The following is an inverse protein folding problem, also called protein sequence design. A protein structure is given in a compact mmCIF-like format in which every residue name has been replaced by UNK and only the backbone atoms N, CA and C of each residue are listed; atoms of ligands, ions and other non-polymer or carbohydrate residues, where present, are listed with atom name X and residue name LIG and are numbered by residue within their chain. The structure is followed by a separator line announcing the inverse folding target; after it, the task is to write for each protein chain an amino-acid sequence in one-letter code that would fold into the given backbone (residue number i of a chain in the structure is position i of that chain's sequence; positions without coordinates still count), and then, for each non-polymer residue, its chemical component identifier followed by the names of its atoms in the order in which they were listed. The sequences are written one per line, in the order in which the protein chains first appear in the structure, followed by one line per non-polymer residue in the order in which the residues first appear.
data_IF_908133697701
#
_entry.id   IF_908133697701
#
_cell.length_a   1.000
_cell.length_b   1.000
_cell.length_c   1.000
_cell.angle_alpha   90.00
_cell.angle_beta   90.00
_cell.angle_gamma   90.00
#
_symmetry.space_group_name_H-M   'P 1'
#
loop_
_entity.id
_entity.type
_entity.pdbx_description
1 polymer ?
2 water ?
#
# COMPACT_ATOMS: atom_id res chain seq x y z
N UNK A 11 -14.80 13.81 2.72
CA UNK A 11 -15.28 12.45 2.53
C UNK A 11 -14.91 11.94 1.15
N UNK A 12 -14.39 10.71 1.11
CA UNK A 12 -14.01 10.09 -0.14
C UNK A 12 -12.68 9.39 -0.05
N UNK A 13 -11.93 9.33 -1.15
CA UNK A 13 -10.65 8.62 -1.15
C UNK A 13 -9.62 9.42 -0.37
N UNK A 14 -8.96 8.74 0.58
CA UNK A 14 -7.82 9.27 1.30
C UNK A 14 -6.61 8.41 0.97
N UNK A 15 -5.43 9.01 1.02
CA UNK A 15 -4.23 8.20 0.85
C UNK A 15 -3.01 9.09 0.86
N UNK A 16 -1.86 8.45 0.76
CA UNK A 16 -0.58 9.13 0.79
C UNK A 16 0.35 8.44 -0.20
N UNK A 17 1.15 9.23 -0.89
CA UNK A 17 2.24 8.75 -1.72
C UNK A 17 3.54 9.26 -1.13
N UNK A 18 4.57 8.40 -1.14
CA UNK A 18 5.88 8.80 -0.65
C UNK A 18 6.58 9.81 -1.58
N UNK A 19 6.11 9.98 -2.80
CA UNK A 19 6.69 10.97 -3.71
C UNK A 19 5.62 11.36 -4.73
N UNK A 20 5.00 12.53 -4.51
CA UNK A 20 3.94 12.99 -5.40
C UNK A 20 4.45 13.44 -6.75
N UNK A 21 5.76 13.63 -6.91
CA UNK A 21 6.31 13.85 -8.25
C UNK A 21 6.17 12.62 -9.12
N UNK A 22 6.07 11.44 -8.52
CA UNK A 22 5.97 10.18 -9.26
C UNK A 22 4.56 9.62 -9.26
N UNK A 23 3.90 9.62 -8.10
CA UNK A 23 2.61 8.97 -7.91
C UNK A 23 1.72 9.88 -7.08
N UNK A 24 0.49 10.10 -7.52
CA UNK A 24 -0.54 10.73 -6.72
C UNK A 24 -1.72 9.76 -6.62
N UNK A 25 -2.37 9.78 -5.48
CA UNK A 25 -3.57 8.99 -5.20
C UNK A 25 -4.79 9.88 -5.35
N UNK A 26 -5.91 9.31 -5.75
CA UNK A 26 -7.13 10.07 -5.83
C UNK A 26 -8.30 9.15 -6.08
N UNK A 27 -9.39 9.75 -6.56
CA UNK A 27 -10.60 9.00 -6.91
C UNK A 27 -10.74 8.92 -8.42
N UNK A 28 -11.27 7.79 -8.89
CA UNK A 28 -11.57 7.66 -10.31
C UNK A 28 -12.66 8.64 -10.71
N UNK A 29 -12.49 9.27 -11.87
CA UNK A 29 -13.45 10.25 -12.33
C UNK A 29 -14.65 9.58 -13.00
N UNK A 30 -15.74 10.34 -13.10
CA UNK A 30 -16.97 9.91 -13.80
C UNK A 30 -17.53 8.61 -13.23
N UNK A 31 -17.39 8.40 -11.93
CA UNK A 31 -17.77 7.13 -11.33
C UNK A 31 -19.24 7.11 -10.91
N UNK A 32 -19.79 5.90 -10.80
CA UNK A 32 -21.11 5.74 -10.21
C UNK A 32 -21.11 6.15 -8.74
N UNK A 33 -19.94 6.10 -8.09
CA UNK A 33 -19.77 6.53 -6.71
C UNK A 33 -18.65 7.56 -6.72
N UNK A 34 -18.97 8.83 -7.01
CA UNK A 34 -17.94 9.86 -7.01
C UNK A 34 -17.24 9.91 -5.66
N UNK A 35 -15.91 9.96 -5.70
CA UNK A 35 -15.11 9.93 -4.49
C UNK A 35 -14.95 8.57 -3.85
N UNK A 36 -15.52 7.51 -4.41
CA UNK A 36 -15.49 6.22 -3.75
C UNK A 36 -14.66 5.13 -4.41
N UNK A 37 -14.00 5.45 -5.53
CA UNK A 37 -13.23 4.47 -6.30
C UNK A 37 -11.78 4.88 -6.24
N UNK A 38 -10.95 4.08 -5.56
CA UNK A 38 -9.54 4.44 -5.39
C UNK A 38 -8.81 4.38 -6.72
N UNK A 39 -7.95 5.38 -6.95
CA UNK A 39 -7.26 5.52 -8.23
C UNK A 39 -5.86 6.05 -8.00
N UNK A 40 -5.02 5.90 -9.03
CA UNK A 40 -3.62 6.27 -8.95
C UNK A 40 -3.21 6.96 -10.24
N UNK A 41 -2.38 8.00 -10.11
CA UNK A 41 -1.87 8.74 -11.26
C UNK A 41 -0.35 8.66 -11.29
N UNK A 42 0.20 8.25 -12.43
CA UNK A 42 1.64 8.29 -12.64
C UNK A 42 2.03 9.72 -13.01
N UNK A 43 2.31 10.52 -12.00
CA UNK A 43 2.72 11.91 -12.21
C UNK A 43 4.06 12.02 -12.89
N UNK A 44 4.91 10.99 -12.78
CA UNK A 44 6.21 11.01 -13.45
C UNK A 44 6.07 11.02 -14.96
N UNK A 45 4.91 10.62 -15.49
CA UNK A 45 4.70 10.52 -16.92
C UNK A 45 4.01 11.79 -17.42
N UNK A 46 4.15 12.02 -18.72
CA UNK A 46 3.40 13.07 -19.38
C UNK A 46 2.05 12.57 -19.83
N UNK A 47 1.28 13.48 -20.44
CA UNK A 47 0.01 13.10 -21.01
C UNK A 47 0.23 12.13 -22.17
N UNK A 48 -0.68 11.16 -22.36
CA UNK A 48 -1.90 10.95 -21.57
C UNK A 48 -1.69 9.93 -20.45
N UNK A 49 -0.43 9.65 -20.13
CA UNK A 49 -0.10 8.56 -19.21
C UNK A 49 -0.23 8.95 -17.74
N UNK A 50 -0.59 10.20 -17.43
CA UNK A 50 -0.68 10.66 -16.05
C UNK A 50 -2.12 10.76 -15.54
N UNK A 51 -3.09 10.20 -16.27
CA UNK A 51 -4.46 10.25 -15.78
C UNK A 51 -4.63 9.34 -14.56
N UNK A 52 -5.68 9.61 -13.77
CA UNK A 52 -5.98 8.77 -12.62
C UNK A 52 -6.72 7.52 -13.09
N UNK A 53 -6.12 6.36 -12.85
CA UNK A 53 -6.68 5.08 -13.24
C UNK A 53 -7.12 4.35 -11.98
N UNK A 54 -8.36 3.85 -11.98
CA UNK A 54 -8.82 3.09 -10.82
C UNK A 54 -7.97 1.84 -10.62
N UNK A 55 -7.68 1.54 -9.35
CA UNK A 55 -6.98 0.29 -9.06
C UNK A 55 -7.76 -0.91 -9.58
N UNK A 56 -9.09 -0.83 -9.57
CA UNK A 56 -9.90 -1.94 -10.10
C UNK A 56 -9.58 -2.19 -11.58
N UNK A 57 -9.41 -1.12 -12.36
CA UNK A 57 -9.02 -1.27 -13.76
C UNK A 57 -7.61 -1.85 -13.88
N UNK A 58 -6.70 -1.43 -13.00
CA UNK A 58 -5.35 -1.99 -13.03
C UNK A 58 -5.35 -3.48 -12.70
N UNK A 59 -6.21 -3.92 -11.76
CA UNK A 59 -6.38 -5.36 -11.55
C UNK A 59 -6.77 -6.04 -12.85
N UNK A 60 -7.67 -5.44 -13.63
CA UNK A 60 -8.09 -6.04 -14.88
C UNK A 60 -6.96 -6.17 -15.88
N UNK A 61 -6.09 -5.15 -15.95
CA UNK A 61 -4.92 -5.23 -16.83
C UNK A 61 -3.95 -6.31 -16.36
N UNK A 62 -3.75 -6.41 -15.04
CA UNK A 62 -2.86 -7.45 -14.51
C UNK A 62 -3.39 -8.84 -14.83
N UNK A 63 -4.72 -9.01 -14.86
CA UNK A 63 -5.27 -10.28 -15.31
C UNK A 63 -5.09 -10.45 -16.81
N UNK A 64 -5.33 -9.38 -17.58
CA UNK A 64 -5.38 -9.48 -19.03
C UNK A 64 -4.01 -9.78 -19.63
N UNK A 65 -2.93 -9.28 -19.04
CA UNK A 65 -1.59 -9.48 -19.57
C UNK A 65 -0.85 -10.63 -18.89
N UNK A 66 -1.57 -11.51 -18.21
CA UNK A 66 -0.93 -12.56 -17.42
C UNK A 66 -0.04 -13.46 -18.27
N UNK A 67 -0.44 -13.74 -19.53
CA UNK A 67 0.38 -14.61 -20.36
C UNK A 67 1.72 -13.97 -20.72
N UNK A 68 1.83 -12.65 -20.59
CA UNK A 68 3.07 -11.95 -20.89
C UNK A 68 3.88 -11.62 -19.65
N UNK A 69 3.38 -11.96 -18.47
CA UNK A 69 4.17 -11.84 -17.24
C UNK A 69 3.55 -11.00 -16.14
N UNK A 70 2.41 -10.35 -16.37
CA UNK A 70 1.71 -9.78 -15.23
C UNK A 70 1.02 -10.89 -14.45
N UNK A 71 0.49 -10.53 -13.28
CA UNK A 71 -0.26 -11.52 -12.50
C UNK A 71 -1.26 -10.80 -11.62
N UNK A 72 -2.37 -11.50 -11.36
CA UNK A 72 -3.33 -11.06 -10.37
C UNK A 72 -3.73 -12.30 -9.59
N UNK A 73 -3.52 -12.28 -8.28
CA UNK A 73 -3.65 -13.49 -7.48
C UNK A 73 -4.32 -13.15 -6.16
N UNK A 74 -5.28 -13.96 -5.76
CA UNK A 74 -5.81 -13.90 -4.40
C UNK A 74 -4.86 -14.69 -3.49
N UNK A 75 -4.17 -13.97 -2.61
CA UNK A 75 -3.18 -14.57 -1.71
C UNK A 75 -3.78 -14.64 -0.32
N UNK A 76 -3.76 -15.83 0.28
CA UNK A 76 -4.26 -15.98 1.64
C UNK A 76 -3.13 -15.75 2.63
N UNK A 77 -3.38 -14.86 3.59
CA UNK A 77 -2.47 -14.59 4.69
C UNK A 77 -3.27 -14.88 5.95
N UNK A 78 -2.99 -16.01 6.59
CA UNK A 78 -3.84 -16.45 7.68
C UNK A 78 -5.26 -16.61 7.18
N UNK A 79 -6.20 -15.97 7.88
CA UNK A 79 -7.61 -16.06 7.56
C UNK A 79 -8.06 -15.02 6.54
N UNK A 80 -7.17 -14.17 6.04
CA UNK A 80 -7.55 -13.06 5.20
C UNK A 80 -7.02 -13.23 3.78
N UNK A 81 -7.75 -12.68 2.82
CA UNK A 81 -7.34 -12.68 1.43
C UNK A 81 -6.85 -11.29 1.02
N UNK A 82 -5.72 -11.24 0.33
CA UNK A 82 -5.20 -10.01 -0.24
C UNK A 82 -5.03 -10.25 -1.73
N UNK A 83 -5.74 -9.47 -2.55
CA UNK A 83 -5.59 -9.59 -3.99
C UNK A 83 -4.37 -8.80 -4.43
N UNK A 84 -3.40 -9.48 -5.04
CA UNK A 84 -2.11 -8.89 -5.39
C UNK A 84 -2.00 -8.76 -6.89
N UNK A 85 -1.69 -7.55 -7.36
CA UNK A 85 -1.46 -7.28 -8.78
C UNK A 85 0.00 -6.95 -9.00
N UNK A 86 0.61 -7.66 -9.95
CA UNK A 86 2.01 -7.49 -10.30
C UNK A 86 2.06 -7.06 -11.76
N UNK A 87 2.55 -5.84 -12.01
CA UNK A 87 2.58 -5.29 -13.37
C UNK A 87 3.97 -4.78 -13.69
N UNK A 88 4.89 -5.65 -14.12
CA UNK A 88 6.22 -5.17 -14.51
C UNK A 88 6.20 -4.60 -15.92
N UNK A 89 7.03 -3.57 -16.15
CA UNK A 89 7.08 -2.93 -17.46
C UNK A 89 7.39 -3.95 -18.55
N UNK A 90 8.25 -4.93 -18.23
CA UNK A 90 8.68 -5.89 -19.23
C UNK A 90 7.55 -6.77 -19.73
N UNK A 91 6.47 -6.88 -18.98
CA UNK A 91 5.32 -7.69 -19.37
C UNK A 91 4.27 -6.89 -20.11
N UNK A 92 4.40 -5.58 -20.15
CA UNK A 92 3.40 -4.75 -20.80
C UNK A 92 3.89 -4.30 -22.18
N UNK A 93 2.98 -3.96 -23.08
CA UNK A 93 3.40 -3.48 -24.41
C UNK A 93 4.23 -2.22 -24.30
N UNK A 94 5.09 -1.97 -25.29
CA UNK A 94 5.95 -0.78 -25.25
C UNK A 94 5.24 0.52 -25.01
N UNK A 95 4.01 0.68 -25.51
CA UNK A 95 3.29 1.94 -25.34
C UNK A 95 2.91 2.21 -23.89
N UNK A 96 3.05 1.22 -23.01
CA UNK A 96 2.76 1.36 -21.59
C UNK A 96 4.01 1.56 -20.76
N UNK A 97 5.17 1.74 -21.40
CA UNK A 97 6.41 1.85 -20.64
C UNK A 97 6.41 3.06 -19.72
N UNK A 98 5.80 4.17 -20.18
CA UNK A 98 5.75 5.39 -19.37
C UNK A 98 4.94 5.20 -18.09
N UNK A 99 4.08 4.19 -18.04
CA UNK A 99 3.33 3.94 -16.82
C UNK A 99 4.14 3.22 -15.76
N UNK A 100 5.31 2.67 -16.13
CA UNK A 100 6.20 2.11 -15.12
C UNK A 100 5.76 0.76 -14.56
N UNK A 101 6.32 0.44 -13.40
CA UNK A 101 6.16 -0.85 -12.75
C UNK A 101 5.25 -0.67 -11.54
N UNK A 102 4.28 -1.58 -11.35
CA UNK A 102 3.41 -1.59 -10.19
C UNK A 102 3.42 -2.95 -9.49
N UNK A 103 3.40 -2.93 -8.17
CA UNK A 103 2.89 -4.05 -7.37
C UNK A 103 1.94 -3.46 -6.36
N UNK A 104 0.72 -3.96 -6.30
CA UNK A 104 -0.21 -3.43 -5.31
C UNK A 104 -1.15 -4.53 -4.81
N UNK A 105 -1.69 -4.29 -3.62
CA UNK A 105 -2.60 -5.21 -3.00
C UNK A 105 -3.90 -4.53 -2.63
N UNK A 106 -4.94 -5.34 -2.48
CA UNK A 106 -6.23 -4.90 -1.97
C UNK A 106 -6.52 -5.68 -0.70
N UNK A 107 -7.09 -5.00 0.30
CA UNK A 107 -7.49 -5.66 1.53
C UNK A 107 -8.84 -6.34 1.32
N UNK A 108 -8.80 -7.63 0.98
CA UNK A 108 -10.06 -8.32 0.74
C UNK A 108 -10.82 -7.68 -0.40
N UNK A 109 -12.13 -7.53 -0.21
CA UNK A 109 -12.96 -6.77 -1.13
C UNK A 109 -13.22 -5.35 -0.64
N UNK A 110 -12.54 -4.91 0.41
CA UNK A 110 -12.71 -3.55 0.89
C UNK A 110 -12.05 -2.58 -0.07
N UNK A 111 -12.55 -1.35 -0.09
CA UNK A 111 -11.98 -0.30 -0.95
C UNK A 111 -10.75 0.29 -0.26
N UNK A 112 -9.70 -0.54 -0.20
CA UNK A 112 -8.44 -0.22 0.47
C UNK A 112 -7.34 -0.88 -0.33
N UNK A 113 -6.45 -0.07 -0.88
CA UNK A 113 -5.35 -0.54 -1.71
C UNK A 113 -4.03 -0.01 -1.17
N UNK A 114 -2.96 -0.75 -1.41
CA UNK A 114 -1.64 -0.37 -0.93
C UNK A 114 -0.61 -0.92 -1.89
N UNK A 115 0.44 -0.18 -2.18
CA UNK A 115 1.38 -0.71 -3.14
C UNK A 115 2.56 0.19 -3.41
N UNK A 116 3.26 -0.15 -4.49
CA UNK A 116 4.50 0.52 -4.84
C UNK A 116 4.57 0.72 -6.35
N UNK A 117 5.56 1.49 -6.75
CA UNK A 117 5.79 1.86 -8.14
C UNK A 117 7.26 2.19 -8.30
N UNK A 118 7.78 1.98 -9.51
CA UNK A 118 9.08 2.52 -9.87
C UNK A 118 9.15 2.70 -11.38
N UNK A 119 10.03 3.60 -11.81
CA UNK A 119 10.09 3.98 -13.22
C UNK A 119 10.58 2.82 -14.09
N UNK A 120 10.18 2.83 -15.36
CA UNK A 120 10.74 1.90 -16.32
C UNK A 120 12.26 2.04 -16.37
N UNK A 121 12.95 0.91 -16.33
CA UNK A 121 14.39 0.88 -16.33
C UNK A 121 15.03 1.01 -14.97
N UNK A 122 14.23 1.30 -13.94
CA UNK A 122 14.69 1.35 -12.57
C UNK A 122 14.43 0.01 -11.89
N UNK A 123 14.90 -0.11 -10.65
CA UNK A 123 14.53 -1.22 -9.78
C UNK A 123 13.94 -0.64 -8.49
N UNK A 124 13.42 -1.47 -7.58
CA UNK A 124 12.95 -0.93 -6.30
C UNK A 124 14.04 -0.30 -5.46
N UNK A 125 15.31 -0.50 -5.81
CA UNK A 125 16.41 0.18 -5.14
C UNK A 125 16.63 1.60 -5.65
N UNK A 126 16.04 1.94 -6.79
CA UNK A 126 16.24 3.24 -7.40
C UNK A 126 15.46 4.31 -6.67
N UNK A 127 15.89 5.57 -6.87
CA UNK A 127 15.26 6.68 -6.16
C UNK A 127 13.77 6.80 -6.48
N UNK A 128 13.35 6.33 -7.67
CA UNK A 128 11.94 6.43 -8.06
C UNK A 128 11.05 5.45 -7.34
N UNK A 129 11.58 4.55 -6.51
CA UNK A 129 10.76 3.61 -5.77
C UNK A 129 9.80 4.36 -4.84
N UNK A 130 8.51 4.27 -5.13
CA UNK A 130 7.50 5.06 -4.47
C UNK A 130 6.45 4.12 -3.89
N UNK A 131 5.99 4.42 -2.67
CA UNK A 131 4.98 3.59 -2.00
C UNK A 131 3.77 4.46 -1.71
N UNK A 132 2.60 3.83 -1.67
CA UNK A 132 1.35 4.57 -1.55
C UNK A 132 0.29 3.68 -0.91
N UNK A 133 -0.76 4.32 -0.41
CA UNK A 133 -2.00 3.62 -0.10
C UNK A 133 -3.17 4.52 -0.47
N UNK A 134 -4.34 3.91 -0.66
CA UNK A 134 -5.55 4.66 -1.00
C UNK A 134 -6.76 3.89 -0.53
N UNK A 135 -7.74 4.59 0.03
CA UNK A 135 -8.96 3.93 0.44
C UNK A 135 -10.08 4.90 0.66
N UNK A 136 -11.31 4.37 0.69
CA UNK A 136 -12.49 5.21 0.87
C UNK A 136 -12.72 5.43 2.36
N UNK A 137 -12.69 6.69 2.79
CA UNK A 137 -12.89 7.02 4.20
C UNK A 137 -14.34 7.24 4.58
N UNK A 138 -15.28 7.12 3.64
CA UNK A 138 -16.61 7.68 3.84
C UNK A 138 -17.31 7.13 5.07
N UNK A 139 -17.13 5.84 5.34
CA UNK A 139 -17.85 5.19 6.44
C UNK A 139 -16.95 4.88 7.64
N UNK A 140 -15.74 5.41 7.68
CA UNK A 140 -14.81 5.01 8.73
C UNK A 140 -15.28 5.51 10.09
N UNK A 141 -15.27 4.61 11.08
CA UNK A 141 -15.39 4.98 12.47
C UNK A 141 -14.34 4.19 13.24
N UNK A 142 -13.83 4.78 14.32
CA UNK A 142 -12.79 4.14 15.11
C UNK A 142 -13.23 4.14 16.57
N UNK A 143 -13.22 2.99 17.26
CA UNK A 143 -13.60 2.98 18.68
C UNK A 143 -12.64 3.80 19.50
N UNK A 144 -13.10 4.24 20.66
CA UNK A 144 -12.29 5.03 21.59
C UNK A 144 -11.75 4.20 22.74
N UNK A 145 -12.01 2.90 22.75
CA UNK A 145 -11.56 2.04 23.84
C UNK A 145 -11.42 0.62 23.32
N UNK A 146 -10.66 -0.18 24.04
CA UNK A 146 -10.50 -1.57 23.71
C UNK A 146 -9.33 -1.83 22.78
N UNK A 147 -9.22 -3.10 22.37
CA UNK A 147 -8.08 -3.60 21.63
C UNK A 147 -8.60 -4.45 20.48
N UNK A 148 -7.93 -4.38 19.34
CA UNK A 148 -8.20 -5.29 18.23
C UNK A 148 -6.90 -5.60 17.53
N UNK A 149 -6.88 -6.71 16.80
CA UNK A 149 -5.73 -7.06 15.99
C UNK A 149 -6.11 -7.10 14.52
N UNK A 150 -5.11 -6.94 13.67
CA UNK A 150 -5.26 -6.94 12.22
C UNK A 150 -4.25 -7.90 11.63
N UNK A 151 -4.70 -8.68 10.63
CA UNK A 151 -3.78 -9.43 9.78
C UNK A 151 -3.30 -8.50 8.68
N UNK A 152 -1.98 -8.34 8.56
CA UNK A 152 -1.40 -7.31 7.70
C UNK A 152 -0.48 -7.95 6.67
N UNK A 153 -0.58 -7.46 5.43
CA UNK A 153 0.33 -7.82 4.36
C UNK A 153 1.10 -6.58 3.94
N UNK A 154 2.37 -6.77 3.57
CA UNK A 154 3.20 -5.68 3.13
C UNK A 154 3.86 -5.98 1.79
N UNK A 155 4.00 -4.94 0.98
CA UNK A 155 4.66 -5.03 -0.33
C UNK A 155 5.96 -4.27 -0.26
N UNK A 156 7.06 -4.93 -0.65
CA UNK A 156 8.39 -4.32 -0.63
C UNK A 156 9.19 -4.90 -1.81
N UNK A 157 9.07 -4.24 -2.96
CA UNK A 157 9.87 -4.60 -4.12
C UNK A 157 9.58 -5.95 -4.74
N UNK A 158 8.35 -6.45 -4.62
CA UNK A 158 8.01 -7.76 -5.15
C UNK A 158 6.50 -7.90 -5.25
N UNK A 159 6.06 -8.60 -6.30
CA UNK A 159 4.68 -9.02 -6.40
C UNK A 159 4.46 -10.48 -6.05
N UNK A 160 5.53 -11.20 -5.71
CA UNK A 160 5.43 -12.63 -5.44
C UNK A 160 5.76 -13.00 -3.99
N UNK A 161 6.47 -12.14 -3.27
CA UNK A 161 6.83 -12.38 -1.88
C UNK A 161 6.33 -11.21 -1.07
N UNK A 162 5.44 -11.49 -0.11
CA UNK A 162 4.85 -10.46 0.73
C UNK A 162 5.38 -10.56 2.15
N UNK A 163 5.51 -9.39 2.79
CA UNK A 163 5.65 -9.35 4.24
C UNK A 163 4.29 -9.62 4.87
N UNK A 164 4.31 -10.19 6.07
CA UNK A 164 3.06 -10.43 6.78
C UNK A 164 3.29 -10.38 8.29
N UNK A 165 2.20 -10.14 9.00
CA UNK A 165 2.28 -10.08 10.45
C UNK A 165 0.93 -9.66 11.01
N UNK A 166 0.93 -9.44 12.33
CA UNK A 166 -0.24 -8.96 13.04
C UNK A 166 0.09 -7.60 13.65
N UNK A 167 -0.78 -6.62 13.43
CA UNK A 167 -0.69 -5.34 14.13
C UNK A 167 -1.77 -5.31 15.20
N UNK A 168 -1.44 -4.72 16.35
CA UNK A 168 -2.38 -4.58 17.47
C UNK A 168 -2.74 -3.11 17.61
N UNK A 169 -4.04 -2.83 17.56
CA UNK A 169 -4.55 -1.48 17.76
C UNK A 169 -5.06 -1.36 19.19
N UNK A 170 -4.48 -0.42 19.94
CA UNK A 170 -4.90 -0.12 21.30
C UNK A 170 -5.71 1.16 21.18
N UNK A 171 -7.03 1.01 21.08
CA UNK A 171 -7.87 2.15 20.74
C UNK A 171 -7.95 3.16 21.87
N UNK A 172 -7.93 2.70 23.12
CA UNK A 172 -7.96 3.62 24.24
C UNK A 172 -6.66 4.41 24.35
N UNK A 173 -5.52 3.74 24.16
CA UNK A 173 -4.23 4.40 24.25
C UNK A 173 -3.87 5.16 22.99
N UNK A 174 -4.51 4.82 21.87
CA UNK A 174 -4.16 5.42 20.59
C UNK A 174 -2.83 4.95 20.01
N UNK A 175 -2.55 3.66 20.10
CA UNK A 175 -1.28 3.15 19.60
C UNK A 175 -1.52 1.95 18.69
N UNK A 176 -0.59 1.77 17.75
CA UNK A 176 -0.59 0.65 16.82
C UNK A 176 0.79 0.02 16.89
N UNK A 177 0.86 -1.28 17.20
CA UNK A 177 2.12 -1.95 17.46
C UNK A 177 2.19 -3.24 16.67
N UNK A 178 3.41 -3.61 16.27
CA UNK A 178 3.63 -4.92 15.67
C UNK A 178 4.74 -4.89 14.64
N UNK A 179 5.05 -6.09 14.15
CA UNK A 179 6.15 -6.30 13.20
C UNK A 179 5.69 -7.16 12.04
N UNK A 180 6.08 -6.76 10.84
CA UNK A 180 5.89 -7.57 9.64
C UNK A 180 7.20 -8.28 9.31
N UNK A 181 7.11 -9.50 8.79
CA UNK A 181 8.28 -10.26 8.40
C UNK A 181 8.03 -10.95 7.07
N UNK A 182 9.12 -11.27 6.38
CA UNK A 182 8.98 -12.01 5.14
C UNK A 182 10.33 -12.39 4.58
N UNK A 183 10.28 -13.21 3.54
CA UNK A 183 11.47 -13.62 2.81
C UNK A 183 11.33 -13.16 1.37
N UNK A 184 12.45 -13.13 0.65
CA UNK A 184 12.43 -12.78 -0.76
C UNK A 184 12.34 -11.31 -1.06
N UNK A 185 12.41 -10.46 -0.04
CA UNK A 185 12.35 -9.02 -0.21
C UNK A 185 13.52 -8.40 0.53
N UNK A 186 13.86 -7.15 0.15
CA UNK A 186 14.96 -6.48 0.82
C UNK A 186 14.71 -6.38 2.33
N UNK A 187 13.48 -6.06 2.72
CA UNK A 187 13.09 -6.03 4.13
C UNK A 187 12.84 -7.45 4.61
N UNK A 188 13.48 -7.83 5.71
CA UNK A 188 13.15 -9.07 6.40
C UNK A 188 12.22 -8.84 7.59
N UNK A 189 12.26 -7.68 8.23
CA UNK A 189 11.35 -7.36 9.32
C UNK A 189 11.13 -5.87 9.33
N UNK A 190 9.91 -5.46 9.70
CA UNK A 190 9.58 -4.05 9.80
C UNK A 190 8.76 -3.87 11.05
N UNK A 191 9.27 -3.07 11.99
CA UNK A 191 8.63 -2.89 13.29
C UNK A 191 8.15 -1.46 13.46
N UNK A 192 6.90 -1.30 13.86
CA UNK A 192 6.37 0.02 14.14
C UNK A 192 6.97 0.55 15.44
N UNK A 193 7.36 1.82 15.43
CA UNK A 193 8.00 2.48 16.57
C UNK A 193 7.19 3.73 16.92
N UNK A 194 6.41 3.67 18.00
CA UNK A 194 5.66 4.84 18.41
C UNK A 194 4.54 5.25 17.47
N UNK A 195 4.03 4.34 16.65
CA UNK A 195 2.94 4.69 15.76
C UNK A 195 1.67 4.91 16.57
N UNK A 196 1.01 6.03 16.35
CA UNK A 196 -0.01 6.48 17.27
C UNK A 196 -1.06 7.32 16.54
N UNK A 197 -2.22 7.46 17.20
CA UNK A 197 -3.34 8.21 16.67
C UNK A 197 -4.15 8.74 17.84
N UNK A 198 -4.83 9.86 17.62
CA UNK A 198 -5.77 10.32 18.63
C UNK A 198 -6.90 9.30 18.75
N UNK A 199 -7.24 8.85 19.96
CA UNK A 199 -8.32 7.88 20.11
C UNK A 199 -9.60 8.33 19.41
N UNK A 200 -10.25 7.38 18.75
CA UNK A 200 -11.46 7.69 18.03
C UNK A 200 -11.26 8.35 16.69
N UNK A 201 -10.03 8.45 16.20
CA UNK A 201 -9.75 9.04 14.90
C UNK A 201 -8.92 8.07 14.06
N UNK A 202 -8.90 8.31 12.75
CA UNK A 202 -8.41 7.30 11.82
C UNK A 202 -6.93 7.41 11.48
N UNK A 203 -6.37 8.62 11.39
CA UNK A 203 -5.01 8.79 10.90
C UNK A 203 -3.98 8.44 11.96
N UNK A 204 -2.98 7.65 11.58
CA UNK A 204 -1.88 7.30 12.47
C UNK A 204 -0.54 7.57 11.80
N UNK A 205 0.47 7.84 12.64
CA UNK A 205 1.82 8.02 12.12
C UNK A 205 2.81 7.73 13.23
N UNK A 206 4.05 7.48 12.84
CA UNK A 206 5.12 7.28 13.79
C UNK A 206 6.39 6.92 13.07
N UNK A 207 7.26 6.17 13.72
CA UNK A 207 8.54 5.78 13.14
C UNK A 207 8.55 4.27 12.92
N UNK A 208 9.64 3.77 12.35
CA UNK A 208 9.77 2.34 12.12
C UNK A 208 11.24 1.96 12.01
N UNK A 209 11.50 0.69 12.28
CA UNK A 209 12.81 0.09 12.12
C UNK A 209 12.66 -1.11 11.21
N UNK A 210 13.45 -1.14 10.14
CA UNK A 210 13.53 -2.28 9.26
C UNK A 210 14.83 -3.02 9.50
N UNK A 211 14.80 -4.33 9.29
CA UNK A 211 15.98 -5.14 9.12
C UNK A 211 15.88 -5.78 7.74
N UNK A 212 17.01 -6.17 7.19
CA UNK A 212 16.97 -6.80 5.87
C UNK A 212 18.36 -6.84 5.26
N UNK A 213 18.38 -6.91 3.92
CA UNK A 213 19.63 -7.16 3.21
C UNK A 213 20.61 -6.00 3.30
N UNK A 214 20.21 -4.84 3.83
CA UNK A 214 21.13 -3.75 4.13
C UNK A 214 21.36 -3.55 5.62
N UNK A 215 20.90 -4.48 6.45
CA UNK A 215 21.01 -4.32 7.88
C UNK A 215 19.88 -3.48 8.46
N UNK A 216 20.05 -3.12 9.74
CA UNK A 216 19.04 -2.33 10.44
C UNK A 216 18.96 -0.94 9.83
N UNK A 217 17.75 -0.43 9.69
CA UNK A 217 17.52 0.96 9.31
C UNK A 217 16.42 1.50 10.21
N UNK A 218 16.79 2.38 11.14
CA UNK A 218 15.89 2.99 12.11
C UNK A 218 15.26 4.28 11.60
N UNK A 219 15.51 4.66 10.34
CA UNK A 219 15.05 5.94 9.82
C UNK A 219 13.61 5.93 9.32
N UNK A 220 12.86 4.87 9.61
CA UNK A 220 11.53 4.75 9.03
C UNK A 220 10.57 5.80 9.58
N UNK A 221 9.69 6.26 8.69
CA UNK A 221 8.58 7.13 9.06
C UNK A 221 7.32 6.48 8.49
N UNK A 222 6.35 6.22 9.36
CA UNK A 222 5.13 5.51 8.99
C UNK A 222 3.98 6.49 8.95
N UNK A 223 3.13 6.37 7.93
CA UNK A 223 1.91 7.15 7.83
C UNK A 223 0.81 6.25 7.29
N UNK A 224 -0.36 6.30 7.91
CA UNK A 224 -1.47 5.51 7.42
C UNK A 224 -2.76 5.89 8.10
N UNK A 225 -3.77 5.05 7.93
CA UNK A 225 -5.03 5.31 8.62
C UNK A 225 -5.88 4.05 8.67
N UNK A 226 -6.78 4.03 9.65
CA UNK A 226 -7.85 3.04 9.65
C UNK A 226 -8.91 3.40 8.60
N UNK A 227 -9.61 2.38 8.15
CA UNK A 227 -10.65 2.50 7.13
C UNK A 227 -11.84 1.63 7.51
N UNK A 228 -13.02 2.07 7.10
CA UNK A 228 -14.22 1.26 7.19
C UNK A 228 -14.94 1.42 8.52
N UNK A 229 -16.20 0.99 8.52
CA UNK A 229 -16.99 1.04 9.76
C UNK A 229 -16.30 0.21 10.83
N UNK A 230 -16.17 0.80 12.02
CA UNK A 230 -15.52 0.14 13.15
C UNK A 230 -14.11 -0.32 12.82
N UNK A 231 -13.43 0.43 11.96
CA UNK A 231 -12.02 0.22 11.66
C UNK A 231 -11.76 -1.20 11.15
N UNK A 232 -12.54 -1.60 10.15
CA UNK A 232 -12.42 -2.96 9.61
C UNK A 232 -11.14 -3.18 8.82
N UNK A 233 -10.42 -2.11 8.47
CA UNK A 233 -9.17 -2.23 7.73
C UNK A 233 -8.23 -1.12 8.16
N UNK A 234 -7.00 -1.23 7.70
CA UNK A 234 -6.03 -0.15 7.82
C UNK A 234 -5.09 -0.26 6.62
N UNK A 235 -4.39 0.84 6.34
CA UNK A 235 -3.35 0.81 5.33
C UNK A 235 -2.36 1.91 5.64
N UNK A 236 -1.16 1.77 5.09
CA UNK A 236 -0.17 2.80 5.34
C UNK A 236 1.09 2.55 4.54
N UNK A 237 2.06 3.45 4.73
CA UNK A 237 3.36 3.33 4.11
C UNK A 237 4.43 3.50 5.18
N UNK A 238 5.62 2.97 4.88
CA UNK A 238 6.81 3.18 5.70
C UNK A 238 7.93 3.58 4.75
N UNK A 239 8.52 4.76 4.99
CA UNK A 239 9.59 5.29 4.17
C UNK A 239 10.88 5.33 4.98
N UNK A 240 12.00 5.01 4.32
CA UNK A 240 13.31 4.95 4.93
C UNK A 240 14.32 5.74 4.12
N UNK A 241 15.43 6.11 4.78
CA UNK A 241 16.54 6.71 4.05
C UNK A 241 16.97 5.82 2.91
N UNK A 242 16.97 4.51 3.13
CA UNK A 242 17.24 3.52 2.10
C UNK A 242 15.92 3.19 1.41
N UNK A 243 15.74 3.72 0.20
CA UNK A 243 14.44 3.56 -0.46
C UNK A 243 14.15 2.11 -0.84
N UNK A 244 15.15 1.24 -0.88
CA UNK A 244 14.91 -0.19 -1.09
C UNK A 244 14.01 -0.78 -0.02
N UNK A 245 13.95 -0.14 1.14
CA UNK A 245 13.16 -0.62 2.25
C UNK A 245 11.77 -0.01 2.26
N UNK A 246 11.47 0.93 1.37
CA UNK A 246 10.15 1.53 1.35
C UNK A 246 9.10 0.45 1.14
N UNK A 247 8.04 0.50 1.95
CA UNK A 247 7.05 -0.56 2.07
C UNK A 247 5.67 0.05 2.16
N UNK A 248 4.69 -0.59 1.51
CA UNK A 248 3.30 -0.27 1.70
C UNK A 248 2.60 -1.46 2.33
N UNK A 249 1.58 -1.20 3.15
CA UNK A 249 0.94 -2.30 3.86
C UNK A 249 -0.55 -2.06 3.98
N UNK A 250 -1.28 -3.16 4.15
CA UNK A 250 -2.71 -3.12 4.35
C UNK A 250 -3.11 -4.23 5.27
N UNK A 251 -4.13 -3.99 6.08
CA UNK A 251 -4.54 -4.95 7.09
C UNK A 251 -6.05 -5.04 7.19
N UNK A 252 -6.51 -6.23 7.56
CA UNK A 252 -7.91 -6.49 7.79
C UNK A 252 -8.09 -6.86 9.26
N UNK A 253 -9.11 -6.27 9.90
CA UNK A 253 -9.35 -6.57 11.31
C UNK A 253 -9.71 -8.04 11.49
N UNK A 254 -9.10 -8.66 12.49
CA UNK A 254 -9.40 -10.06 12.83
C UNK A 254 -10.71 -10.19 13.59
#
# INVERSE_FOLDING_TARGET
MGSSHHHHHHSGIDGISSNESNIKIGAAANASHPGGVAAVSVQAAGAPYNAFTGFSSLKGLAQAFAAQGTSNTNVTVGSKTFNISHIPVSAMPPSHSALGNFNFGQVGTQEVYFGEWWKAGDTPASASHTVYYAGDNTNTTVPTAGTATYTVAGINGSGSNLLSGTFTANYGAGTLEGTLTGTGTAVSSLSLDGVAFNPGTAAFAGLATANGTAGIDNSGVVQGQFFGANASALAGIAQFDNVSYNTAFGGAKN
#
